data_IF_711583640559
#
_entry.id   IF_711583640559
#
_cell.length_a   1.000
_cell.length_b   1.000
_cell.length_c   1.000
_cell.angle_alpha   90.00
_cell.angle_beta   90.00
_cell.angle_gamma   90.00
#
_symmetry.space_group_name_H-M   'P 1'
#
loop_
_entity.id
_entity.type
_entity.pdbx_description
1 polymer ?
#
# COMPACT_ATOMS: atom_id res chain seq x y z
N UNK A 1 4.27 7.65 -13.66
CA UNK A 1 5.49 6.32 -13.18
C UNK A 1 6.03 7.62 -12.40
N UNK A 2 6.32 7.49 -10.86
CA UNK A 2 7.08 8.08 -9.35
C UNK A 2 7.99 7.46 -9.52
N UNK A 3 9.41 8.60 -9.23
CA UNK A 3 10.40 7.45 -8.87
C UNK A 3 11.13 9.01 -8.16
N UNK A 4 11.44 7.91 -6.74
CA UNK A 4 12.57 8.67 -6.04
C UNK A 4 13.98 7.86 -5.83
N UNK A 5 14.93 8.90 -5.97
CA UNK A 5 16.06 8.24 -5.81
C UNK A 5 16.91 9.29 -4.78
N UNK A 6 17.91 8.14 -4.00
CA UNK A 6 18.44 8.98 -2.60
C UNK A 6 19.97 8.41 -2.89
N UNK A 7 20.62 8.99 -2.69
CA UNK A 7 21.92 8.90 -2.92
C UNK A 7 22.96 9.02 -1.89
N UNK A 8 24.07 8.27 -1.31
CA UNK A 8 24.79 8.41 0.02
C UNK A 8 26.38 9.57 -0.73
N UNK A 9 26.40 10.93 -0.53
CA UNK A 9 27.17 11.71 -1.12
C UNK A 9 28.38 11.81 -0.11
N UNK A 10 28.45 11.03 1.41
CA UNK A 10 29.20 10.96 2.77
C UNK A 10 30.88 11.02 1.87
N UNK A 11 31.65 12.06 2.39
CA UNK A 11 33.01 11.63 2.00
C UNK A 11 33.93 11.28 3.16
N UNK A 12 33.00 11.12 4.44
CA UNK A 12 34.18 10.70 5.36
C UNK A 12 33.98 9.15 5.87
N UNK A 13 33.30 7.97 4.68
CA UNK A 13 33.34 6.64 4.49
C UNK A 13 31.83 5.89 5.02
N UNK A 14 30.96 6.93 5.70
CA UNK A 14 30.37 6.68 6.13
C UNK A 14 28.17 6.19 5.39
N UNK A 15 28.55 4.98 6.02
CA UNK A 15 26.90 4.62 5.23
C UNK A 15 25.76 5.47 5.97
N UNK A 16 24.53 5.43 5.08
CA UNK A 16 23.74 6.41 5.44
C UNK A 16 22.67 4.93 5.44
N UNK A 17 21.67 5.01 6.65
CA UNK A 17 20.37 4.01 6.49
C UNK A 17 18.97 4.84 6.32
N UNK A 18 17.98 4.54 5.95
CA UNK A 18 16.82 5.07 5.70
C UNK A 18 15.80 4.21 5.68
N UNK A 19 14.53 4.69 6.11
CA UNK A 19 13.19 3.78 5.56
C UNK A 19 12.41 4.64 4.22
N UNK A 20 11.37 4.00 3.29
CA UNK A 20 11.13 4.86 2.75
C UNK A 20 9.65 4.47 2.28
N UNK A 21 8.86 5.50 2.38
CA UNK A 21 7.39 5.15 1.93
C UNK A 21 6.48 6.49 0.92
N UNK A 22 5.70 5.90 -0.23
CA UNK A 22 5.19 6.62 -0.54
C UNK A 22 3.33 6.67 -0.25
N UNK A 23 3.47 7.81 0.78
CA UNK A 23 1.64 7.56 1.87
C UNK A 23 0.80 7.79 0.86
N UNK A 24 -0.22 6.95 -0.27
CA UNK A 24 -0.90 7.23 -0.82
C UNK A 24 -2.13 6.87 -0.22
N UNK A 25 -2.94 8.56 -0.59
CA UNK A 25 -4.61 7.91 -0.05
C UNK A 25 -4.40 7.66 -1.32
N UNK A 26 -5.44 6.89 -1.27
CA UNK A 26 -7.15 6.56 -2.15
C UNK A 26 -8.51 7.01 -2.26
N UNK A 27 -8.87 7.81 -2.85
CA UNK A 27 -10.16 8.12 -2.84
C UNK A 27 -11.20 7.39 -3.50
N UNK A 28 -11.90 6.33 -2.50
CA UNK A 28 -13.19 5.54 -2.62
C UNK A 28 -14.17 5.76 -2.61
N UNK A 29 -15.05 4.94 -3.09
CA UNK A 29 -16.43 5.07 -2.77
C UNK A 29 -16.92 4.96 -0.96
N UNK A 30 -16.85 3.69 -0.44
CA UNK A 30 -17.13 3.85 1.03
C UNK A 30 -15.87 2.66 1.07
N UNK A 31 -15.58 2.93 1.95
CA UNK A 31 -14.67 1.79 2.91
C UNK A 31 -14.94 0.31 2.87
N UNK A 32 -16.64 0.11 3.20
CA UNK A 32 -16.93 -1.38 3.31
C UNK A 32 -17.30 -1.87 1.70
N UNK A 33 -17.32 -1.10 0.92
CA UNK A 33 -17.47 -1.71 -1.02
C UNK A 33 -16.07 -1.94 -1.27
N UNK A 34 -15.35 -1.72 -0.30
CA UNK A 34 -13.76 -1.88 -1.20
C UNK A 34 -12.95 -3.04 -0.64
N UNK A 35 -11.81 -3.79 -1.29
CA UNK A 35 -10.80 -4.74 -0.86
C UNK A 35 -9.63 -4.88 -1.74
N UNK A 36 -9.07 -5.24 -0.93
CA UNK A 36 -7.41 -5.45 -1.40
C UNK A 36 -7.27 -6.29 -1.95
N UNK A 37 -6.47 -6.63 -3.29
CA UNK A 37 -6.01 -7.68 -3.62
C UNK A 37 -4.43 -7.72 -3.66
N UNK A 38 -3.73 -9.52 -3.46
CA UNK A 38 -2.54 -9.14 -3.58
C UNK A 38 -1.59 -8.87 -2.75
N UNK A 39 -2.47 -9.45 -1.44
CA UNK A 39 -1.40 -9.21 -0.13
C UNK A 39 -1.93 -10.72 0.44
N UNK A 40 -2.53 -11.38 0.07
CA UNK A 40 -3.10 -12.82 0.71
C UNK A 40 -1.87 -13.16 1.19
N UNK A 41 -2.40 -14.33 2.37
CA UNK A 41 -1.11 -15.48 2.59
C UNK A 41 0.01 -14.68 3.10
N UNK A 42 0.48 -13.35 3.05
CA UNK A 42 1.87 -12.72 3.26
C UNK A 42 1.61 -12.30 5.36
N UNK A 43 2.60 -12.41 5.45
CA UNK A 43 3.38 -11.88 6.39
C UNK A 43 3.01 -10.38 6.82
N UNK A 44 2.34 -9.75 8.14
CA UNK A 44 2.09 -8.23 8.39
C UNK A 44 2.86 -8.05 9.89
N UNK A 45 2.95 -7.08 9.75
CA UNK A 45 3.14 -6.46 11.16
C UNK A 45 2.18 -5.89 11.76
N UNK A 46 1.51 -5.65 12.85
CA UNK A 46 0.61 -4.65 13.11
C UNK A 46 0.85 -3.80 13.74
N UNK A 47 0.75 -2.70 13.38
CA UNK A 47 1.01 -1.17 14.54
C UNK A 47 -0.04 -0.99 15.59
N UNK A 48 -1.70 -1.51 15.32
CA UNK A 48 -2.22 -1.50 16.73
C UNK A 48 -1.88 -2.57 17.90
N UNK A 49 -1.17 -3.42 17.03
CA UNK A 49 -0.65 -4.74 18.15
C UNK A 49 1.09 -4.60 18.62
N UNK A 50 1.27 -3.46 18.77
CA UNK A 50 2.83 -3.11 19.20
C UNK A 50 3.64 -3.77 17.86
N UNK A 51 3.59 -4.45 16.43
CA UNK A 51 3.80 -4.90 15.67
C UNK A 51 4.54 -6.11 16.06
N UNK A 52 3.26 -6.54 16.56
CA UNK A 52 3.36 -8.35 16.70
C UNK A 52 3.33 -8.72 14.85
N UNK A 53 3.72 -10.37 15.10
CA UNK A 53 3.51 -10.78 13.54
C UNK A 53 2.58 -11.54 13.46
N UNK A 54 1.86 -11.28 12.31
CA UNK A 54 1.17 -12.13 11.93
C UNK A 54 0.92 -13.00 10.60
N UNK A 55 -0.14 -13.41 9.80
CA UNK A 55 0.09 -14.18 8.64
C UNK A 55 -1.52 -13.97 8.44
N UNK A 56 -2.02 -13.11 6.97
CA UNK A 56 -2.91 -12.90 6.21
C UNK A 56 -3.60 -14.67 6.18
N UNK A 57 -5.14 -14.30 6.47
CA UNK A 57 -5.67 -15.68 6.28
C UNK A 57 -6.79 -15.77 5.20
N UNK A 58 -7.29 -14.16 4.92
CA UNK A 58 -8.43 -13.97 3.97
C UNK A 58 -7.76 -14.28 2.71
N UNK A 59 -9.06 -14.00 1.72
CA UNK A 59 -8.94 -14.47 0.06
C UNK A 59 -8.67 -12.85 -0.24
N UNK A 60 -9.13 -11.53 0.60
CA UNK A 60 -8.92 -10.89 0.22
C UNK A 60 -8.52 -10.17 1.20
N UNK A 61 -8.42 -8.58 1.75
CA UNK A 61 -8.21 -7.66 2.63
C UNK A 61 -9.72 -6.41 2.44
N UNK A 62 -10.29 -6.84 3.32
CA UNK A 62 -11.78 -6.15 3.76
C UNK A 62 -11.56 -5.09 5.16
N UNK A 63 -12.44 -4.27 5.22
CA UNK A 63 -12.21 -3.52 6.18
C UNK A 63 -13.39 -3.27 7.02
N UNK A 64 -13.31 -3.50 8.28
CA UNK A 64 -14.67 -3.81 9.34
C UNK A 64 -14.21 -2.85 10.76
N UNK A 65 -12.99 -2.59 10.16
CA UNK A 65 -12.48 -1.46 12.01
C UNK A 65 -11.06 -0.60 11.30
N UNK A 66 -10.71 -0.14 12.14
CA UNK A 66 -8.98 -0.05 12.00
C UNK A 66 -8.05 -0.56 11.43
N UNK A 67 -7.44 -0.27 10.93
CA UNK A 67 -5.86 -1.17 10.67
C UNK A 67 -5.32 -0.20 10.12
N UNK A 68 -4.36 -0.72 10.59
CA UNK A 68 -2.62 -0.19 10.52
C UNK A 68 -1.53 -1.46 10.33
N UNK A 69 -1.61 -1.64 9.16
CA UNK A 69 -0.09 -3.37 8.81
C UNK A 69 0.20 -2.56 7.60
N UNK A 70 1.65 -3.20 8.50
CA UNK A 70 2.55 -3.51 7.48
C UNK A 70 2.99 -5.03 6.80
N UNK A 71 2.60 -5.35 5.63
CA UNK A 71 2.84 -6.19 4.82
C UNK A 71 3.77 -6.70 4.38
N UNK A 72 4.44 -7.85 4.41
CA UNK A 72 6.31 -7.92 4.18
C UNK A 72 6.32 -8.58 3.01
N UNK A 73 7.31 -8.02 1.74
CA UNK A 73 8.19 -8.18 1.10
C UNK A 73 7.09 -9.18 -0.33
N UNK A 74 6.04 -8.09 -0.21
CA UNK A 74 4.75 -8.11 -1.29
C UNK A 74 5.36 -7.96 -2.45
N UNK A 75 4.29 -8.34 -3.14
CA UNK A 75 4.46 -8.45 -4.86
C UNK A 75 4.91 -7.30 -5.20
N UNK A 76 4.57 -7.00 -6.49
CA UNK A 76 5.27 -6.21 -7.29
C UNK A 76 3.93 -5.46 -7.95
N UNK A 77 2.58 -5.48 -7.70
CA UNK A 77 1.40 -5.08 -8.10
C UNK A 77 0.54 -5.62 -6.74
N UNK A 78 -0.75 -3.98 -6.54
CA UNK A 78 -1.40 -4.60 -5.54
C UNK A 78 -2.63 -4.09 -6.49
N UNK A 79 -3.61 -4.68 -6.19
CA UNK A 79 -5.42 -3.99 -6.66
C UNK A 79 -6.01 -3.77 -5.56
N UNK A 80 -6.43 -2.81 -5.87
CA UNK A 80 -7.60 -2.03 -4.91
C UNK A 80 -8.74 -1.53 -5.49
N UNK A 81 -9.83 -2.81 -5.16
CA UNK A 81 -11.03 -3.30 -5.95
C UNK A 81 -12.02 -2.10 -5.05
N UNK A 82 -12.63 -0.91 -6.06
CA UNK A 82 -13.65 -0.55 -5.53
C UNK A 82 -15.06 -0.68 -6.21
N UNK A 83 -16.26 -2.11 -5.53
CA UNK A 83 -17.31 -2.50 -6.20
C UNK A 83 -18.23 -1.21 -6.60
N UNK A 84 -18.32 -0.20 -5.82
CA UNK A 84 -19.30 0.79 -6.22
C UNK A 84 -19.12 1.99 -7.46
N UNK A 85 -18.18 2.30 -7.11
CA UNK A 85 -17.48 3.10 -8.02
C UNK A 85 -16.75 2.25 -9.91
N UNK A 86 -17.29 0.91 -9.54
CA UNK A 86 -16.31 -0.16 -10.44
C UNK A 86 -15.33 0.12 -11.22
N UNK A 87 -14.11 0.23 -10.49
CA UNK A 87 -13.11 1.25 -10.78
C UNK A 87 -11.82 -0.06 -9.96
N UNK A 88 -11.13 -0.29 -10.52
CA UNK A 88 -10.11 -0.67 -9.87
C UNK A 88 -8.64 -0.19 -10.08
N UNK A 89 -8.41 0.17 -8.82
CA UNK A 89 -6.48 1.19 -8.69
C UNK A 89 -5.96 0.01 -8.61
N UNK A 90 -4.43 0.43 -9.43
CA UNK A 90 -3.87 -0.77 -9.61
C UNK A 90 -2.67 -0.10 -9.54
N UNK A 91 -1.81 -0.30 -8.13
CA UNK A 91 -0.49 -0.26 -7.82
C UNK A 91 0.67 -0.77 -8.34
N UNK A 92 1.81 -0.57 -8.79
CA UNK A 92 2.93 -1.18 -8.81
C UNK A 92 4.12 -0.57 -8.35
N UNK A 93 5.36 -1.71 -7.78
CA UNK A 93 6.52 -1.10 -6.99
C UNK A 93 6.98 -1.78 -7.59
N UNK A 94 8.47 -0.92 -7.27
CA UNK A 94 10.05 -1.62 -7.58
C UNK A 94 11.12 -0.70 -6.93
N UNK A 95 11.86 -1.42 -6.29
CA UNK A 95 12.72 -1.18 -4.98
C UNK A 95 12.10 -0.70 -4.06
N UNK A 96 10.48 -1.23 -3.47
CA UNK A 96 10.03 -1.05 -2.55
C UNK A 96 9.25 -2.38 -2.11
N UNK A 97 9.95 -3.18 -0.88
CA UNK A 97 9.82 -4.66 -1.10
C UNK A 97 8.68 -4.56 0.19
N UNK A 98 7.96 -3.66 0.95
CA UNK A 98 6.67 -3.53 1.71
C UNK A 98 5.56 -3.09 1.36
N UNK A 99 4.08 -3.03 2.11
CA UNK A 99 3.24 -2.31 1.46
C UNK A 99 2.45 -2.07 3.15
N UNK A 100 2.15 -1.23 3.12
CA UNK A 100 1.14 -0.46 4.57
C UNK A 100 -0.17 -0.63 3.35
N UNK A 101 -1.07 -1.03 4.84
CA UNK A 101 -2.63 -0.74 4.63
C UNK A 101 -2.71 -0.09 5.75
N UNK A 102 -3.58 1.32 5.31
CA UNK A 102 -4.20 1.82 6.89
C UNK A 102 -5.84 2.38 6.57
N UNK A 103 -6.21 2.52 7.54
CA UNK A 103 -7.58 3.34 7.40
C UNK A 103 -7.72 3.53 9.08
N UNK A 104 -7.90 4.75 9.41
CA UNK A 104 -8.39 5.17 10.82
C UNK A 104 -9.33 4.81 11.78
N UNK A 105 -10.47 4.46 10.83
CA UNK A 105 -11.83 3.97 11.15
C UNK A 105 -12.29 5.64 12.13
N UNK A 106 -13.69 5.26 12.91
CA UNK A 106 -14.10 6.34 13.56
C UNK A 106 -13.59 6.82 14.53
N UNK A 107 -13.15 6.26 15.26
CA UNK A 107 -12.03 6.81 16.81
C UNK A 107 -11.02 7.38 16.43
N UNK A 108 -10.18 6.94 15.33
CA UNK A 108 -9.31 8.02 15.31
C UNK A 108 -9.38 9.04 14.31
N UNK A 109 -10.09 8.66 13.55
CA UNK A 109 -10.47 9.50 12.42
C UNK A 109 -10.86 11.20 13.25
N UNK A 110 -11.75 10.95 14.55
CA UNK A 110 -12.12 12.32 15.21
C UNK A 110 -11.37 12.79 16.28
N UNK A 111 -10.03 11.51 16.63
CA UNK A 111 -8.96 12.39 17.24
C UNK A 111 -7.85 12.89 16.05
N UNK A 112 -8.25 12.62 14.79
CA UNK A 112 -7.28 13.97 13.84
C UNK A 112 -7.59 15.26 13.75
N UNK A 113 -7.00 16.36 14.05
CA UNK A 113 -7.56 17.61 14.40
C UNK A 113 -7.85 17.81 12.91
N UNK A 114 -6.30 17.24 11.90
CA UNK A 114 -6.84 17.54 10.72
C UNK A 114 -7.45 16.74 9.12
N UNK A 115 -8.18 16.22 9.99
CA UNK A 115 -8.75 15.11 9.14
C UNK A 115 -10.40 15.21 9.43
N UNK A 116 -10.99 14.98 9.04
CA UNK A 116 -12.84 15.06 9.17
C UNK A 116 -12.87 13.38 9.22
N UNK A 117 -14.03 13.56 10.59
CA UNK A 117 -14.59 12.89 11.89
C UNK A 117 -15.06 11.57 10.20
N UNK A 118 -15.60 11.34 9.45
CA UNK A 118 -16.36 10.66 8.64
C UNK A 118 -15.29 10.73 7.24
N UNK A 119 -14.21 11.39 7.26
CA UNK A 119 -13.31 10.82 6.08
C UNK A 119 -13.09 9.58 5.79
N UNK A 120 -12.82 9.09 6.67
CA UNK A 120 -12.40 7.71 7.46
C UNK A 120 -12.99 6.77 5.78
N UNK A 121 -14.24 7.06 6.05
CA UNK A 121 -15.25 6.29 4.40
C UNK A 121 -15.11 6.31 3.45
N UNK A 122 -14.26 7.49 2.81
CA UNK A 122 -13.58 7.67 1.28
C UNK A 122 -12.56 7.47 1.11
N UNK A 123 -11.86 7.05 2.27
CA UNK A 123 -10.43 7.00 2.24
C UNK A 123 -10.05 5.30 2.43
N UNK A 124 -8.76 4.56 1.49
CA UNK A 124 -7.97 4.20 2.10
C UNK A 124 -6.45 4.10 1.66
N UNK A 125 -5.56 3.88 2.47
CA UNK A 125 -3.73 3.99 2.34
C UNK A 125 -3.72 3.22 1.91
N UNK A 126 -2.93 3.12 0.56
CA UNK A 126 -1.71 1.96 0.39
C UNK A 126 -0.55 2.08 -0.12
N UNK A 127 0.26 2.11 0.58
CA UNK A 127 1.35 2.35 1.11
C UNK A 127 2.44 1.59 -0.41
N UNK A 128 3.41 1.93 -1.31
CA UNK A 128 5.23 0.91 -1.71
C UNK A 128 5.92 2.19 -0.72
N UNK A 129 6.41 0.75 0.02
CA UNK A 129 7.25 1.06 1.06
C UNK A 129 8.81 0.31 1.10
N UNK A 130 9.54 0.57 2.04
CA UNK A 130 11.09 -0.46 2.44
C UNK A 130 11.10 0.24 3.96
N UNK A 131 10.14 -0.49 4.93
CA UNK A 131 9.78 -0.13 6.15
C UNK A 131 10.31 -1.32 7.33
N UNK A 132 10.38 -2.38 7.28
CA UNK A 132 10.73 -3.67 7.73
C UNK A 132 12.25 -3.38 7.73
N UNK A 133 12.95 -3.59 6.93
CA UNK A 133 14.72 -3.52 6.76
C UNK A 133 14.57 -2.15 6.08
N UNK A 134 15.60 -1.32 7.02
CA UNK A 134 16.34 0.05 6.47
C UNK A 134 17.21 -0.10 5.38
N UNK A 135 16.80 0.32 4.33
CA UNK A 135 17.79 0.34 3.16
C UNK A 135 19.03 1.40 3.65
N UNK A 136 20.00 0.58 3.21
CA UNK A 136 21.50 1.29 4.03
C UNK A 136 22.26 1.58 2.75
N UNK A 137 23.20 2.64 2.54
CA UNK A 137 24.00 3.20 1.40
C UNK A 137 25.08 3.44 1.67
N UNK A 138 26.28 2.65 1.15
CA UNK A 138 27.49 3.17 1.29
C UNK A 138 27.73 4.21 0.33
N UNK A 139 28.78 5.07 0.68
CA UNK A 139 29.45 6.30 0.10
C UNK A 139 29.00 5.80 -1.29
N UNK A 140 28.61 6.69 -2.08
CA UNK A 140 28.68 7.04 -3.47
C UNK A 140 27.25 6.14 -4.10
N UNK A 141 26.57 4.96 -3.37
CA UNK A 141 25.56 4.27 -3.51
C UNK A 141 24.28 5.30 -3.69
N UNK A 142 23.38 4.45 -4.78
CA UNK A 142 22.41 4.95 -5.01
C UNK A 142 21.35 3.58 -4.51
N UNK A 143 20.20 3.97 -3.90
CA UNK A 143 18.68 3.71 -4.14
C UNK A 143 17.73 4.28 -4.90
N UNK A 144 17.26 3.51 -5.60
CA UNK A 144 15.68 4.17 -6.52
C UNK A 144 14.64 3.76 -6.27
N UNK A 145 13.37 3.89 -5.74
CA UNK A 145 11.99 3.49 -5.30
C UNK A 145 10.94 4.16 -6.55
N UNK A 146 10.21 2.92 -7.59
CA UNK A 146 9.29 3.43 -8.10
C UNK A 146 7.85 2.89 -7.80
N UNK A 147 6.93 3.95 -7.82
CA UNK A 147 5.63 3.53 -8.14
C UNK A 147 5.10 4.38 -9.31
N UNK A 148 4.04 3.32 -9.57
CA UNK A 148 3.10 3.44 -10.60
C UNK A 148 1.72 3.41 -10.39
N UNK A 149 0.77 4.08 -10.98
CA UNK A 149 -0.59 4.14 -10.03
C UNK A 149 -1.51 4.22 -11.55
N UNK A 150 -2.10 3.31 -11.47
CA UNK A 150 -3.48 3.38 -12.61
C UNK A 150 -4.70 3.12 -12.33
N UNK A 151 -5.87 4.01 -13.09
CA UNK A 151 -7.05 3.37 -12.40
C UNK A 151 -7.53 2.83 -13.97
N UNK A 152 -8.57 1.49 -13.49
CA UNK A 152 -8.97 0.74 -14.85
C UNK A 152 -10.21 0.12 -14.23
N UNK A 153 -11.11 0.39 -14.99
CA UNK A 153 -12.39 -0.14 -14.81
C UNK A 153 -12.31 -1.53 -14.51
N UNK A 154 -13.43 -1.49 -13.69
CA UNK A 154 -13.21 -3.21 -12.64
C UNK A 154 -14.08 -3.51 -13.60
N UNK A 155 -13.76 -4.77 -14.39
CA UNK A 155 -14.52 -5.89 -15.32
C UNK A 155 -14.52 -6.90 -14.46
N UNK A 156 -14.93 -6.97 -13.24
CA UNK A 156 -15.31 -8.30 -12.41
C UNK A 156 -16.71 -8.86 -12.39
N UNK A 157 -16.49 -9.92 -13.25
CA UNK A 157 -17.52 -10.63 -14.13
C UNK A 157 -17.17 -11.93 -13.26
N UNK A 158 -16.33 -12.02 -12.90
CA UNK A 158 -15.75 -13.28 -12.93
C UNK A 158 -13.86 -13.10 -12.26
N UNK A 159 -13.73 -13.65 -11.07
CA UNK A 159 -12.50 -13.47 -10.51
C UNK A 159 -11.07 -14.32 -10.91
N UNK A 160 -10.75 -13.77 -12.09
CA UNK A 160 -9.58 -14.12 -12.38
C UNK A 160 -8.58 -12.52 -13.05
N UNK A 161 -7.45 -12.19 -12.94
CA UNK A 161 -6.96 -11.08 -13.09
C UNK A 161 -5.76 -11.47 -14.50
N UNK A 162 -6.78 -11.89 -15.63
CA UNK A 162 -6.14 -11.45 -16.77
C UNK A 162 -6.38 -10.36 -17.61
N UNK A 163 -5.10 -9.59 -17.75
CA UNK A 163 -5.52 -8.46 -18.35
C UNK A 163 -5.79 -8.02 -19.97
N UNK A 164 -5.19 -9.58 -20.27
CA UNK A 164 -5.22 -9.64 -21.98
C UNK A 164 -6.84 -10.07 -22.58
N UNK A 165 -7.53 -10.55 -20.85
CA UNK A 165 -9.10 -10.68 -21.80
C UNK A 165 -10.36 -9.92 -21.61
N UNK A 166 -9.91 -8.45 -21.08
CA UNK A 166 -10.27 -7.64 -21.06
C UNK A 166 -10.64 -6.72 -22.06
N UNK A 167 -9.95 -6.55 -23.36
CA UNK A 167 -10.20 -5.71 -24.55
C UNK A 167 -10.81 -6.75 -25.86
N UNK A 168 -11.79 -7.68 -25.75
CA UNK A 168 -12.15 -8.27 -26.14
C UNK A 168 -14.20 -8.50 -25.59
N UNK A 169 -14.62 -8.08 -25.02
CA UNK A 169 -15.40 -8.36 -24.28
C UNK A 169 -16.49 -7.19 -24.94
#
# INVERSE_FOLDING_TARGET
MLTSRIRNTNNDGKAFSFTFAYHTYFSVSDISEVRVEGLETLDYLDNLQEKERFTEQGDAITFESEVDKIYLSTPSKIAIIDHEKKRTFVLRKDGLPDAVVWNPWDKKAKAMADFGDDEYKHMLCIEAAAVEKPITLKPGEEWKGRLELSAVPSSYCSGQLDPQKVLQG
#
